data_IF_906870980239
#
_entry.id   IF_906870980239
#
_cell.length_a   1.000
_cell.length_b   1.000
_cell.length_c   1.000
_cell.angle_alpha   90.00
_cell.angle_beta   90.00
_cell.angle_gamma   90.00
#
_symmetry.space_group_name_H-M   'P 1'
#
loop_
_entity.id
_entity.type
_entity.pdbx_description
1 polymer ?
#
# COMPACT_ATOMS: atom_id res chain seq x y z
N UNK A 1 3.87 -19.53 4.03
CA UNK A 1 3.79 -18.37 3.09
C UNK A 1 2.98 -17.24 3.64
N UNK A 2 2.90 -16.08 3.78
CA UNK A 2 2.33 -14.81 3.95
C UNK A 2 1.89 -13.97 2.95
N UNK A 3 0.36 -13.38 2.62
CA UNK A 3 0.58 -12.57 1.38
C UNK A 3 -0.11 -11.56 2.19
N UNK A 4 0.34 -10.40 1.58
CA UNK A 4 -0.41 -9.10 2.03
C UNK A 4 -0.87 -8.05 1.01
N UNK A 5 -2.12 -8.46 0.94
CA UNK A 5 -3.01 -7.62 -0.08
C UNK A 5 -3.12 -5.65 0.42
N UNK A 6 -2.96 -5.17 -0.40
CA UNK A 6 -2.86 -4.04 -0.74
C UNK A 6 -3.73 -3.09 -1.00
N UNK A 7 -4.66 -3.82 -2.14
CA UNK A 7 -5.74 -2.74 -2.82
C UNK A 7 -6.20 -3.95 -3.41
N UNK A 8 -7.67 -3.34 -3.98
CA UNK A 8 -9.08 -4.36 -4.91
C UNK A 8 -8.69 -3.77 -6.31
N UNK A 9 -8.54 -3.95 -7.53
CA UNK A 9 -9.12 -3.88 -8.61
C UNK A 9 -10.23 -3.83 -9.40
N UNK A 10 -10.80 -5.43 -8.88
CA UNK A 10 -11.95 -5.67 -9.46
C UNK A 10 -12.79 -6.16 -8.15
N UNK A 11 -13.70 -6.35 -8.70
CA UNK A 11 -14.63 -7.14 -7.50
C UNK A 11 -16.10 -7.49 -8.31
N UNK A 12 -15.96 -9.20 -8.29
CA UNK A 12 -17.51 -9.51 -8.91
C UNK A 12 -17.74 -9.18 -10.39
N UNK A 13 -16.98 -8.41 -11.48
CA UNK A 13 -16.96 -8.13 -12.52
C UNK A 13 -17.02 -6.74 -12.92
N UNK A 14 -17.10 -5.84 -11.22
CA UNK A 14 -16.97 -4.75 -11.58
C UNK A 14 -15.25 -4.10 -11.28
N UNK A 15 -15.18 -3.04 -12.03
CA UNK A 15 -13.81 -2.65 -11.80
C UNK A 15 -13.84 -0.79 -11.15
N UNK A 16 -13.04 -1.34 -10.18
CA UNK A 16 -13.18 -0.69 -8.94
C UNK A 16 -11.71 0.53 -9.04
N UNK A 17 -11.30 0.45 -10.56
CA UNK A 17 -9.98 0.96 -10.53
C UNK A 17 -10.50 2.69 -10.43
N UNK A 18 -11.46 3.03 -10.54
CA UNK A 18 -12.11 4.05 -10.62
C UNK A 18 -12.22 4.78 -9.51
N UNK A 19 -12.70 3.99 -8.36
CA UNK A 19 -12.82 4.90 -7.02
C UNK A 19 -12.09 4.99 -6.49
N UNK A 20 -12.07 5.97 -5.51
CA UNK A 20 -10.60 6.15 -4.51
C UNK A 20 -10.24 5.53 -3.78
N UNK A 21 -8.92 5.14 -3.38
CA UNK A 21 -8.04 4.24 -2.78
C UNK A 21 -8.90 4.11 -1.04
N UNK A 22 -9.56 4.90 -0.71
CA UNK A 22 -9.87 4.74 0.79
C UNK A 22 -11.43 3.53 0.40
N UNK A 23 -11.89 3.89 -0.62
CA UNK A 23 -13.57 2.68 -0.90
C UNK A 23 -13.03 1.61 -1.39
N UNK A 24 -11.71 1.47 -2.14
CA UNK A 24 -10.71 0.35 -2.33
C UNK A 24 -10.40 -0.34 -1.37
N UNK A 25 -9.80 0.22 -0.51
CA UNK A 25 -9.52 -0.76 0.71
C UNK A 25 -10.77 -0.64 1.76
N UNK A 26 -11.24 -0.54 1.89
CA UNK A 26 -13.12 -0.82 2.65
C UNK A 26 -13.46 -2.24 2.00
N UNK A 27 -13.68 -2.25 0.27
CA UNK A 27 -13.74 -2.83 0.07
C UNK A 27 -12.42 -4.14 -0.06
N UNK A 28 -11.65 -4.29 -0.22
CA UNK A 28 -10.44 -5.14 0.12
C UNK A 28 -10.86 -5.70 1.54
N UNK A 29 -11.13 -4.82 2.72
CA UNK A 29 -11.75 -5.46 3.70
C UNK A 29 -12.30 -6.24 3.94
N UNK A 30 -13.80 -5.77 3.96
CA UNK A 30 -14.85 -6.31 3.43
C UNK A 30 -14.72 -7.86 2.69
N UNK A 31 -13.72 -8.00 1.48
CA UNK A 31 -13.70 -9.30 0.88
C UNK A 31 -12.76 -9.85 1.73
N UNK A 32 -12.01 -9.21 2.42
CA UNK A 32 -11.25 -10.75 3.34
C UNK A 32 -11.46 -10.88 4.77
N UNK A 33 -12.77 -9.81 5.14
CA UNK A 33 -13.44 -10.49 6.59
C UNK A 33 -13.95 -12.36 6.55
N UNK A 34 -13.32 -12.63 7.99
CA UNK A 34 -13.46 -13.98 8.05
C UNK A 34 -12.90 -14.85 7.33
N UNK A 35 -12.08 -14.49 6.02
CA UNK A 35 -11.28 -15.39 5.76
C UNK A 35 -10.24 -16.72 5.87
N UNK A 36 -9.72 -17.67 5.69
CA UNK A 36 -8.73 -18.94 6.29
C UNK A 36 -7.77 -17.83 6.15
N UNK A 37 -6.69 -18.26 6.84
CA UNK A 37 -4.95 -18.23 6.78
C UNK A 37 -4.31 -17.75 5.59
N UNK A 38 -3.64 -17.10 6.04
CA UNK A 38 -2.22 -16.98 4.80
C UNK A 38 -2.35 -15.81 3.79
N UNK A 39 -3.84 -15.16 3.82
CA UNK A 39 -3.80 -13.83 3.26
C UNK A 39 -4.90 -12.63 3.62
N UNK A 40 -3.46 -11.57 4.55
CA UNK A 40 -3.61 -10.60 5.32
C UNK A 40 -3.93 -8.86 4.46
N UNK A 41 -4.35 -8.42 5.29
CA UNK A 41 -4.17 -6.78 4.11
C UNK A 41 -3.36 -6.19 4.49
N UNK A 42 -2.45 -5.82 3.68
CA UNK A 42 -1.61 -5.10 4.13
C UNK A 42 -1.51 -3.95 4.96
N UNK A 43 -0.69 -3.63 6.13
CA UNK A 43 -1.25 -2.69 7.72
C UNK A 43 -0.53 -1.27 6.74
N UNK A 44 -1.94 -0.36 7.51
CA UNK A 44 -1.61 1.10 6.74
C UNK A 44 -1.73 2.10 8.19
N UNK A 45 -1.44 3.28 7.81
CA UNK A 45 -1.95 4.32 8.75
C UNK A 45 -2.16 5.76 7.66
N UNK A 46 -3.03 6.41 8.12
CA UNK A 46 -3.15 7.43 7.53
C UNK A 46 -2.89 9.06 8.22
N UNK A 47 -3.13 10.06 7.88
CA UNK A 47 -2.97 11.22 8.64
C UNK A 47 -1.99 11.94 7.91
N UNK A 48 -1.28 13.09 8.68
CA UNK A 48 -0.21 13.86 8.60
C UNK A 48 1.19 13.04 9.17
N UNK A 49 1.59 11.80 9.50
CA UNK A 49 2.44 11.24 10.46
C UNK A 49 3.37 10.40 9.06
N UNK A 50 3.32 10.86 7.72
CA UNK A 50 3.97 10.08 7.23
C UNK A 50 5.74 10.37 6.81
N UNK A 51 6.48 11.73 8.13
CA UNK A 51 7.78 11.58 8.46
C UNK A 51 8.33 10.84 9.47
N UNK A 52 7.20 10.57 10.64
CA UNK A 52 7.53 9.56 12.02
C UNK A 52 7.49 8.25 11.43
N UNK A 53 6.51 7.99 10.62
CA UNK A 53 6.38 6.68 10.11
C UNK A 53 7.55 6.22 9.25
N UNK A 54 8.18 6.93 8.48
CA UNK A 54 9.05 6.70 7.79
C UNK A 54 10.47 6.77 8.76
N UNK A 55 10.67 7.96 9.46
CA UNK A 55 11.71 7.17 10.74
C UNK A 55 11.66 5.99 11.19
N UNK A 56 10.18 6.14 11.63
CA UNK A 56 10.19 4.39 12.14
C UNK A 56 10.91 3.36 11.59
N UNK A 57 10.33 3.21 10.01
CA UNK A 57 11.07 2.32 8.89
C UNK A 57 12.23 2.60 8.87
N UNK A 58 12.67 3.34 9.18
CA UNK A 58 14.31 3.19 8.71
C UNK A 58 15.04 2.99 10.52
N UNK A 59 14.31 3.21 11.05
CA UNK A 59 14.85 2.81 12.99
C UNK A 59 14.87 0.82 12.69
N UNK A 60 14.08 0.48 12.01
CA UNK A 60 13.53 -0.86 12.06
C UNK A 60 14.15 -1.72 10.69
N UNK A 61 15.31 -0.85 10.53
CA UNK A 61 15.90 -1.09 9.54
C UNK A 61 15.20 -2.07 8.24
N UNK A 62 13.68 -1.46 7.88
CA UNK A 62 12.70 -1.78 6.40
C UNK A 62 13.58 -1.04 5.12
N UNK A 63 12.99 -1.53 3.89
CA UNK A 63 13.57 -0.90 2.96
C UNK A 63 13.09 0.58 2.80
N UNK A 64 11.90 1.23 3.35
CA UNK A 64 11.19 2.31 3.45
C UNK A 64 9.51 2.27 3.13
N UNK A 65 8.82 3.31 2.64
CA UNK A 65 7.36 2.94 2.50
C UNK A 65 7.08 3.79 1.38
N UNK A 66 5.57 3.14 1.40
CA UNK A 66 5.03 3.78 0.18
C UNK A 66 3.99 4.29 0.79
N UNK A 67 3.78 5.65 0.07
CA UNK A 67 3.00 6.68 0.22
C UNK A 67 1.91 6.79 -1.06
N UNK A 68 0.18 6.45 -0.39
CA UNK A 68 -0.32 6.62 -1.37
C UNK A 68 -1.19 7.60 -1.11
N UNK A 69 -1.85 8.63 -2.09
CA UNK A 69 -3.48 9.27 -2.09
C UNK A 69 -4.22 8.75 -1.88
N UNK A 70 -5.06 9.11 -0.80
CA UNK A 70 -6.58 8.51 -0.50
C UNK A 70 -7.36 8.65 -1.17
N UNK A 71 -7.91 9.75 -1.85
CA UNK A 71 -8.66 10.19 -2.57
C UNK A 71 -8.60 10.08 -4.29
N UNK A 72 -7.47 9.19 -4.70
CA UNK A 72 -7.19 9.13 -5.81
C UNK A 72 -7.72 7.82 -6.53
N UNK A 73 -7.73 7.47 -7.61
CA UNK A 73 -7.69 6.72 -8.68
C UNK A 73 -6.91 5.80 -8.74
N UNK A 74 -6.84 4.42 -9.49
CA UNK A 74 -5.41 3.87 -9.54
C UNK A 74 -5.17 3.97 -10.77
N UNK A 75 -4.05 4.61 -11.10
CA UNK A 75 -3.45 4.88 -12.22
C UNK A 75 -2.24 3.53 -12.57
N UNK A 76 -2.35 2.87 -13.72
CA UNK A 76 -1.84 1.47 -14.18
C UNK A 76 -0.14 2.85 -14.78
N UNK A 77 0.92 1.87 -14.32
CA UNK A 77 2.47 3.02 -14.55
C UNK A 77 2.94 3.28 -13.90
N UNK A 78 4.37 4.38 -13.84
CA UNK A 78 4.67 5.53 -13.04
C UNK A 78 3.49 6.41 -12.74
N UNK A 79 3.68 6.81 -11.76
CA UNK A 79 2.59 7.98 -10.82
C UNK A 79 3.47 8.14 -9.82
N UNK A 80 2.86 9.84 -9.79
CA UNK A 80 2.70 10.65 -8.52
C UNK A 80 1.58 10.34 -7.45
N UNK A 81 0.80 9.64 -7.97
CA UNK A 81 -0.58 9.18 -6.81
C UNK A 81 0.24 8.32 -5.75
N UNK A 82 1.21 7.23 -5.86
CA UNK A 82 2.01 6.66 -5.04
C UNK A 82 3.53 6.40 -5.24
N UNK A 83 4.36 7.14 -3.89
CA UNK A 83 5.41 7.29 -4.13
C UNK A 83 6.17 5.98 -3.08
N UNK A 84 7.05 5.48 -3.70
CA UNK A 84 8.15 4.78 -2.78
C UNK A 84 9.43 5.77 -2.10
N UNK A 85 9.17 5.63 -0.85
CA UNK A 85 10.04 6.30 -0.37
C UNK A 85 11.18 5.85 0.41
N UNK A 86 12.80 5.43 -0.45
CA UNK A 86 13.24 4.69 0.39
C UNK A 86 14.49 5.21 1.17
N UNK A 87 14.75 3.99 2.43
CA UNK A 87 15.39 4.12 3.08
C UNK A 87 16.99 4.14 2.72
N UNK A 88 18.02 5.12 3.07
CA UNK A 88 18.88 5.25 2.16
C UNK A 88 19.93 4.44 2.81
N UNK A 89 20.11 4.03 4.00
CA UNK A 89 20.54 2.75 4.19
C UNK A 89 20.41 1.18 4.31
N UNK A 90 19.52 1.29 3.22
CA UNK A 90 18.59 -0.35 3.36
C UNK A 90 19.01 -0.38 1.62
N UNK A 91 20.25 -1.58 1.68
CA UNK A 91 20.84 -2.03 0.02
C UNK A 91 19.67 -2.15 -0.91
N UNK A 92 18.40 -2.09 -0.72
CA UNK A 92 17.63 -1.95 -2.45
C UNK A 92 17.21 -0.14 -2.70
N UNK A 93 18.51 0.17 -2.05
CA UNK A 93 18.91 1.80 -2.29
C UNK A 93 19.18 2.00 -3.84
N UNK A 94 20.17 1.05 -4.33
CA UNK A 94 21.12 1.26 -5.29
C UNK A 94 20.15 -0.21 -5.96
N UNK A 95 19.26 -0.44 -5.48
CA UNK A 95 19.05 -1.52 -6.91
C UNK A 95 18.12 -0.56 -7.48
N UNK A 96 18.79 -0.20 -9.51
CA UNK A 96 17.47 0.26 -10.59
C UNK A 96 16.85 -0.92 -10.53
N UNK A 97 15.54 -0.37 -10.90
CA UNK A 97 14.69 -0.82 -11.54
C UNK A 97 14.30 -1.34 -12.97
#
# INVERSE_FOLDING_TARGET
MQLYAFDILALGGEDLRQLPLEMRKTNLARLLRGRPDGMFIAPFESGAIGPDLFRAACDLRLEGIISKRRDRRYIAGRTREWLKIKNRTYPAMSREL
#
